data_IF_654909505685
#
_entry.id   IF_654909505685
#
_cell.length_a   1.000
_cell.length_b   1.000
_cell.length_c   1.000
_cell.angle_alpha   90.00
_cell.angle_beta   90.00
_cell.angle_gamma   90.00
#
_symmetry.space_group_name_H-M   'P 1'
#
loop_
_entity.id
_entity.type
_entity.pdbx_description
1 polymer ?
#
# COMPACT_ATOMS: atom_id res chain seq x y z
N UNK A 1 -43.94 14.53 25.50
CA UNK A 1 -43.63 13.26 25.20
C UNK A 1 -42.54 13.98 24.09
N UNK A 2 -41.25 13.10 24.29
CA UNK A 2 -40.44 13.76 23.71
C UNK A 2 -40.23 12.38 22.21
N UNK A 3 -39.96 12.98 21.09
CA UNK A 3 -39.66 12.00 19.89
C UNK A 3 -38.01 11.85 19.33
N UNK A 4 -37.12 10.47 19.45
CA UNK A 4 -36.00 10.81 18.80
C UNK A 4 -36.15 10.26 18.06
N UNK A 5 -35.53 9.94 16.73
CA UNK A 5 -35.38 9.39 15.21
C UNK A 5 -33.67 9.23 15.69
N UNK A 6 -34.10 7.71 15.57
CA UNK A 6 -32.50 6.92 15.51
C UNK A 6 -32.31 6.09 13.79
N UNK A 7 -31.19 7.02 13.41
CA UNK A 7 -31.15 6.90 12.15
C UNK A 7 -30.17 5.98 11.76
N UNK A 8 -30.12 4.91 11.27
CA UNK A 8 -29.09 3.56 10.86
C UNK A 8 -29.28 2.96 9.40
N UNK A 9 -27.94 2.10 9.22
CA UNK A 9 -28.27 1.11 8.13
C UNK A 9 -28.58 -0.01 9.10
N UNK A 10 -29.47 -1.08 8.24
CA UNK A 10 -29.73 -1.98 8.48
C UNK A 10 -29.01 -3.09 8.88
N UNK A 11 -27.91 -2.95 8.85
CA UNK A 11 -26.64 -4.00 9.62
C UNK A 11 -26.72 -3.36 10.88
N UNK A 12 -26.93 -2.07 11.38
CA UNK A 12 -26.83 -1.60 12.48
C UNK A 12 -28.11 -1.53 13.00
N UNK A 13 -28.95 -2.43 12.78
CA UNK A 13 -30.25 -2.52 13.98
C UNK A 13 -29.90 -2.54 15.29
N UNK A 14 -28.89 -3.49 15.51
CA UNK A 14 -28.39 -3.97 16.66
C UNK A 14 -27.61 -2.66 18.15
N UNK A 15 -27.60 -1.97 17.34
CA UNK A 15 -26.74 -0.83 17.68
C UNK A 15 -27.75 0.11 18.01
N UNK A 16 -28.97 0.35 17.34
CA UNK A 16 -30.01 0.68 17.69
C UNK A 16 -30.93 0.83 18.27
N UNK A 17 -31.26 -0.56 18.66
CA UNK A 17 -31.81 -1.37 19.66
C UNK A 17 -31.17 -1.48 21.16
N UNK A 18 -29.60 -1.24 21.20
CA UNK A 18 -29.47 -0.89 22.53
C UNK A 18 -29.62 0.59 23.15
N UNK A 19 -29.28 1.54 22.03
CA UNK A 19 -29.92 2.96 22.45
C UNK A 19 -31.09 3.39 22.31
N UNK A 20 -32.01 2.48 21.98
CA UNK A 20 -33.40 2.58 22.13
C UNK A 20 -34.00 2.05 23.78
N UNK A 21 -33.17 0.82 24.24
CA UNK A 21 -33.46 0.44 25.83
C UNK A 21 -32.79 1.12 26.34
N UNK A 22 -31.95 1.69 26.33
CA UNK A 22 -30.76 2.46 27.21
C UNK A 22 -31.57 3.79 26.94
N UNK A 23 -32.46 4.52 26.30
CA UNK A 23 -33.54 5.83 26.57
C UNK A 23 -34.38 5.46 26.92
N UNK A 24 -35.05 4.49 26.70
CA UNK A 24 -36.47 3.99 27.42
C UNK A 24 -36.39 3.63 28.80
N UNK A 25 -35.19 3.30 29.30
CA UNK A 25 -35.10 2.57 30.68
C UNK A 25 -34.44 4.15 31.41
N UNK A 26 -33.94 5.18 30.52
CA UNK A 26 -33.20 6.51 31.77
C UNK A 26 -34.35 7.33 31.56
N UNK A 27 -35.60 7.27 30.37
CA UNK A 27 -36.11 8.60 30.45
C UNK A 27 -38.02 7.70 30.27
N UNK A 28 -38.44 8.29 30.67
CA UNK A 28 -40.51 8.16 31.06
C UNK A 28 -40.84 9.14 29.64
N UNK A 29 -42.15 8.63 29.23
CA UNK A 29 -42.48 9.31 28.49
C UNK A 29 -41.50 9.81 27.08
N UNK A 30 -41.06 8.61 26.67
CA UNK A 30 -40.22 8.94 25.12
C UNK A 30 -40.43 8.13 24.49
N UNK A 31 -40.70 8.52 22.72
CA UNK A 31 -40.77 7.99 22.11
C UNK A 31 -39.61 7.60 21.18
N UNK A 32 -39.19 6.36 20.51
CA UNK A 32 -37.33 6.59 20.06
C UNK A 32 -38.29 5.61 18.22
N UNK A 33 -38.19 6.35 17.68
CA UNK A 33 -38.75 5.61 16.20
C UNK A 33 -36.71 5.15 15.61
N UNK A 34 -36.97 4.46 15.25
CA UNK A 34 -35.63 3.78 14.42
C UNK A 34 -35.80 3.39 12.56
N UNK A 35 -34.55 3.55 11.92
CA UNK A 35 -35.25 2.68 10.56
C UNK A 35 -35.43 1.43 10.58
N UNK A 36 -35.11 0.47 10.97
CA UNK A 36 -35.11 -0.50 10.85
C UNK A 36 -36.87 -1.46 11.68
N UNK A 37 -37.50 -0.19 12.56
CA UNK A 37 -38.68 -1.18 13.04
C UNK A 37 -39.24 -1.70 12.29
N UNK A 38 -39.76 -3.01 12.97
CA UNK A 38 -40.57 -3.81 12.37
C UNK A 38 -42.19 -3.93 12.94
N UNK A 39 -42.52 -3.20 13.58
CA UNK A 39 -43.91 -2.57 14.04
C UNK A 39 -44.82 -2.60 12.73
N UNK A 40 -45.95 -2.77 13.65
CA UNK A 40 -46.80 -2.14 12.25
C UNK A 40 -46.81 -0.64 12.15
N UNK A 41 -46.30 -0.23 10.98
CA UNK A 41 -46.28 1.11 11.19
C UNK A 41 -45.04 1.76 11.26
N UNK A 42 -43.61 0.97 11.87
CA UNK A 42 -42.78 0.77 12.00
C UNK A 42 -42.00 0.77 10.47
N UNK A 43 -40.40 1.51 10.39
CA UNK A 43 -39.52 1.32 9.51
C UNK A 43 -40.27 1.81 8.06
N UNK A 44 -39.06 1.25 6.95
CA UNK A 44 -39.34 1.44 5.91
C UNK A 44 -40.39 0.62 5.16
N UNK A 45 -41.05 0.41 4.62
CA UNK A 45 -41.80 -0.64 3.75
C UNK A 45 -41.75 -0.56 2.44
N UNK A 46 -41.43 -2.02 2.05
CA UNK A 46 -41.13 -2.18 0.58
C UNK A 46 -42.18 -1.36 -0.56
N UNK A 47 -41.42 -0.73 -1.47
CA UNK A 47 -42.09 0.33 -1.83
C UNK A 47 -42.29 1.59 -1.24
N UNK A 48 -42.14 1.92 -0.71
CA UNK A 48 -41.28 3.21 -0.46
C UNK A 48 -40.99 4.10 -0.35
N UNK A 49 -40.83 5.42 -0.93
CA UNK A 49 -39.96 6.43 -1.16
C UNK A 49 -39.03 6.71 0.42
N UNK A 50 -38.23 5.99 0.94
CA UNK A 50 -37.42 6.13 1.59
C UNK A 50 -36.89 7.48 2.06
N UNK A 51 -36.51 8.03 1.14
CA UNK A 51 -35.88 9.40 1.26
C UNK A 51 -37.20 10.63 1.48
N UNK A 52 -38.16 10.32 1.41
CA UNK A 52 -39.71 10.86 1.88
C UNK A 52 -40.07 10.99 2.96
N UNK A 53 -39.55 9.80 3.73
CA UNK A 53 -40.13 9.17 4.72
C UNK A 53 -39.17 9.31 5.77
N UNK A 54 -37.54 9.36 5.72
CA UNK A 54 -36.72 10.11 6.62
C UNK A 54 -36.84 11.40 6.52
N UNK A 55 -37.13 12.32 5.68
CA UNK A 55 -37.50 13.90 6.07
C UNK A 55 -38.40 13.89 6.95
N UNK A 56 -39.49 13.36 6.53
CA UNK A 56 -40.94 13.15 7.38
C UNK A 56 -40.78 12.82 8.98
N UNK A 57 -39.77 11.77 8.98
CA UNK A 57 -39.09 11.29 10.64
C UNK A 57 -38.53 12.61 11.08
N UNK A 58 -37.63 12.74 10.61
CA UNK A 58 -36.79 14.41 10.65
C UNK A 58 -37.48 15.41 11.12
N UNK A 59 -38.81 15.49 10.36
CA UNK A 59 -39.82 16.57 10.75
C UNK A 59 -40.40 16.82 11.63
N UNK A 60 -40.53 15.71 12.06
CA UNK A 60 -41.20 15.03 13.51
C UNK A 60 -40.76 15.09 14.81
N UNK A 61 -39.40 14.28 14.70
CA UNK A 61 -38.77 14.31 15.93
C UNK A 61 -38.11 15.52 16.32
N UNK A 62 -38.19 15.73 18.05
CA UNK A 62 -37.17 16.81 18.49
C UNK A 62 -35.71 16.54 17.82
N UNK A 63 -35.04 15.39 18.10
CA UNK A 63 -33.39 15.19 17.96
C UNK A 63 -33.62 13.69 17.02
N UNK A 64 -32.38 13.61 16.15
CA UNK A 64 -32.00 12.61 15.79
C UNK A 64 -30.56 12.47 16.13
N UNK A 65 -30.69 11.02 16.42
CA UNK A 65 -29.13 10.73 16.78
C UNK A 65 -28.83 8.99 14.93
N UNK A 66 -27.41 10.01 15.11
CA UNK A 66 -26.82 9.21 13.52
C UNK A 66 -25.89 8.29 13.87
N UNK A 67 -26.69 7.15 13.85
CA UNK A 67 -25.23 6.07 13.97
C UNK A 67 -24.61 5.84 13.19
N UNK A 68 -23.04 5.91 12.92
CA UNK A 68 -22.27 5.68 11.93
C UNK A 68 -21.11 4.72 12.52
N UNK A 69 -20.98 3.67 11.83
CA UNK A 69 -19.74 2.66 11.77
C UNK A 69 -18.78 2.80 10.54
N UNK A 70 -17.86 1.54 10.03
CA UNK A 70 -17.59 1.79 8.90
C UNK A 70 -17.94 1.54 7.78
N UNK A 71 -18.78 0.54 8.00
CA UNK A 71 -19.94 -0.22 6.85
C UNK A 71 -20.66 1.46 6.71
N UNK A 72 -21.43 1.67 7.33
CA UNK A 72 -22.17 2.87 7.43
C UNK A 72 -21.76 4.34 6.53
N UNK A 73 -20.61 4.31 6.62
CA UNK A 73 -19.43 5.30 5.88
C UNK A 73 -18.82 4.93 4.10
N UNK A 74 -18.35 3.43 4.38
CA UNK A 74 -18.57 3.28 3.13
C UNK A 74 -19.96 3.48 2.02
N UNK A 75 -20.61 3.11 2.02
CA UNK A 75 -21.96 3.30 1.78
C UNK A 75 -22.80 4.72 0.78
N UNK A 76 -22.84 4.90 -0.43
CA UNK A 76 -22.87 6.23 -0.81
C UNK A 76 -24.41 6.87 -0.13
N UNK A 77 -25.35 5.82 0.21
CA UNK A 77 -26.08 6.50 0.56
C UNK A 77 -26.46 7.18 1.30
N UNK A 78 -25.29 6.96 2.58
CA UNK A 78 -25.40 7.97 3.77
C UNK A 78 -24.51 9.34 3.29
N UNK A 79 -23.82 9.33 1.92
CA UNK A 79 -23.87 10.86 1.45
C UNK A 79 -24.50 11.53 0.43
N UNK A 80 -25.79 11.14 0.48
CA UNK A 80 -26.55 11.56 -0.68
C UNK A 80 -26.80 13.23 0.41
N UNK A 81 -26.12 13.21 1.20
CA UNK A 81 -26.46 14.62 2.51
C UNK A 81 -26.05 15.66 1.82
N UNK A 82 -25.81 15.48 0.63
CA UNK A 82 -25.30 17.11 0.08
C UNK A 82 -26.50 17.22 -0.57
N UNK A 83 -27.62 16.90 -0.77
CA UNK A 83 -28.71 17.63 -1.26
C UNK A 83 -29.74 17.24 -0.18
N UNK A 84 -29.98 16.50 0.86
CA UNK A 84 -31.37 15.89 1.60
C UNK A 84 -30.88 17.30 3.19
N UNK A 85 -29.50 17.02 3.34
CA UNK A 85 -28.90 17.99 5.18
C UNK A 85 -29.15 19.22 4.57
N UNK A 86 -28.54 19.81 3.26
CA UNK A 86 -28.58 21.34 2.71
C UNK A 86 -30.54 21.77 2.18
N UNK A 87 -31.75 20.39 1.66
CA UNK A 87 -32.71 20.52 2.31
C UNK A 87 -33.63 20.56 3.38
N UNK A 88 -32.69 20.07 3.92
CA UNK A 88 -33.45 19.56 5.86
C UNK A 88 -33.24 21.05 6.29
N UNK A 89 -31.91 21.92 6.21
CA UNK A 89 -31.53 23.08 6.54
C UNK A 89 -32.38 24.07 6.25
N UNK A 90 -32.90 23.86 4.72
CA UNK A 90 -33.70 25.12 4.03
C UNK A 90 -35.31 24.96 4.53
N UNK A 91 -35.53 23.50 4.64
CA UNK A 91 -37.16 23.27 4.65
C UNK A 91 -37.77 22.74 5.83
N UNK A 92 -37.11 23.20 7.31
CA UNK A 92 -37.62 23.08 8.83
C UNK A 92 -37.49 24.52 9.18
N UNK A 93 -38.67 24.58 9.64
CA UNK A 93 -39.01 25.91 10.36
C UNK A 93 -38.41 25.86 11.96
N UNK A 94 -38.10 25.09 12.34
CA UNK A 94 -37.44 24.27 13.49
C UNK A 94 -36.31 23.39 13.09
N UNK A 95 -35.18 22.81 13.56
CA UNK A 95 -34.29 21.97 13.13
C UNK A 95 -34.09 20.89 14.19
N UNK A 96 -34.14 19.98 13.74
CA UNK A 96 -33.93 19.08 15.08
C UNK A 96 -32.50 18.85 15.72
N UNK A 97 -32.38 18.28 16.53
CA UNK A 97 -30.97 18.51 17.08
C UNK A 97 -30.43 17.35 16.83
N UNK A 98 -29.06 17.11 15.54
CA UNK A 98 -28.32 16.07 15.34
C UNK A 98 -27.44 15.77 15.86
N UNK A 99 -27.15 14.62 16.42
CA UNK A 99 -26.21 13.89 17.02
C UNK A 99 -25.33 12.75 16.51
N UNK A 100 -24.47 13.01 15.91
CA UNK A 100 -23.42 11.96 15.28
C UNK A 100 -23.22 11.02 16.40
N UNK A 101 -23.17 9.14 16.03
CA UNK A 101 -22.62 8.45 17.44
C UNK A 101 -21.99 7.91 16.59
N UNK A 102 -20.78 7.50 17.32
CA UNK A 102 -19.64 7.04 16.62
C UNK A 102 -18.97 5.69 16.86
N UNK A 103 -19.34 4.45 15.96
CA UNK A 103 -19.15 3.11 16.59
C UNK A 103 -17.42 2.85 15.87
N UNK A 104 -16.90 2.43 16.01
CA UNK A 104 -15.83 2.20 15.39
C UNK A 104 -15.40 3.33 13.98
N UNK A 105 -14.99 4.34 14.32
CA UNK A 105 -15.03 5.66 13.22
C UNK A 105 -14.27 7.03 14.08
N UNK A 106 -13.12 6.74 13.32
CA UNK A 106 -12.67 8.42 13.93
C UNK A 106 -13.67 9.87 13.82
N UNK A 107 -13.64 10.51 14.19
CA UNK A 107 -14.29 11.78 13.85
C UNK A 107 -13.25 12.55 12.49
N UNK A 108 -12.16 12.55 12.81
CA UNK A 108 -11.80 12.92 11.19
C UNK A 108 -12.57 12.24 9.86
N UNK A 109 -12.95 10.71 10.20
CA UNK A 109 -13.50 10.27 8.79
C UNK A 109 -15.02 10.78 8.42
N UNK A 110 -15.20 11.22 9.49
CA UNK A 110 -16.84 12.00 9.10
C UNK A 110 -16.79 13.46 8.68
N UNK A 111 -17.20 12.70 6.92
CA UNK A 111 -16.97 13.44 5.71
C UNK A 111 -18.07 14.11 5.74
N UNK A 112 -18.70 15.59 4.80
CA UNK A 112 -20.07 15.78 4.10
C UNK A 112 -20.90 16.57 5.33
N UNK A 113 -22.16 16.73 5.30
CA UNK A 113 -22.63 18.07 6.21
C UNK A 113 -22.76 17.45 7.77
N UNK A 114 -22.64 16.10 7.98
CA UNK A 114 -22.16 15.74 9.61
C UNK A 114 -21.00 16.52 10.12
N UNK A 115 -19.73 16.63 8.85
CA UNK A 115 -18.40 17.08 9.84
C UNK A 115 -18.33 17.82 10.47
N UNK A 116 -19.17 19.09 10.42
CA UNK A 116 -19.22 19.99 11.33
C UNK A 116 -19.89 19.93 12.72
N UNK A 117 -20.49 18.92 12.89
CA UNK A 117 -21.37 18.71 14.28
C UNK A 117 -21.02 18.44 15.25
N UNK A 118 -21.02 17.74 16.17
CA UNK A 118 -20.17 17.80 17.52
C UNK A 118 -20.57 16.22 17.01
N UNK A 119 -19.70 15.41 16.86
CA UNK A 119 -19.73 13.55 17.35
C UNK A 119 -19.58 13.67 18.85
N UNK A 120 -20.46 12.17 19.12
CA UNK A 120 -19.94 11.53 20.33
C UNK A 120 -19.42 10.03 19.83
N UNK A 121 -18.80 9.35 21.13
CA UNK A 121 -18.71 8.20 20.83
C UNK A 121 -19.76 7.04 21.48
N UNK A 122 -20.14 6.18 20.76
CA UNK A 122 -21.02 5.11 21.18
C UNK A 122 -20.26 3.97 22.04
N UNK A 123 -19.22 4.09 21.86
CA UNK A 123 -18.39 2.89 22.36
C UNK A 123 -17.75 3.46 24.27
N UNK A 124 -17.97 4.98 24.43
CA UNK A 124 -17.44 5.82 25.80
C UNK A 124 -18.42 5.76 26.31
N UNK A 125 -18.83 5.44 27.68
CA UNK A 125 -19.44 5.60 28.42
C UNK A 125 -20.08 7.23 28.48
N UNK A 126 -18.75 7.88 28.65
CA UNK A 126 -18.98 9.70 28.45
C UNK A 126 -19.25 10.03 27.51
N UNK A 127 -19.38 9.57 26.91
CA UNK A 127 -20.01 9.82 24.91
C UNK A 127 -21.76 9.67 25.56
N UNK A 128 -21.74 8.46 25.53
CA UNK A 128 -23.03 7.68 25.49
C UNK A 128 -24.00 8.70 26.82
N UNK A 129 -22.97 8.81 27.73
CA UNK A 129 -23.81 10.02 29.01
C UNK A 129 -23.93 11.38 28.56
N UNK A 130 -23.21 12.48 27.79
CA UNK A 130 -23.29 12.90 26.97
C UNK A 130 -24.83 12.92 25.69
N UNK A 131 -24.66 12.63 25.11
CA UNK A 131 -25.45 12.32 24.17
C UNK A 131 -27.04 11.89 25.25
N UNK A 132 -27.49 11.43 26.63
CA UNK A 132 -28.63 11.07 27.44
C UNK A 132 -28.68 12.96 28.04
N UNK A 133 -27.50 12.57 28.44
CA UNK A 133 -27.75 14.37 28.87
C UNK A 133 -28.26 15.92 27.67
N UNK A 134 -28.18 15.35 26.63
CA UNK A 134 -28.24 16.22 25.44
C UNK A 134 -29.73 15.72 25.65
N UNK A 135 -30.59 14.51 25.96
CA UNK A 135 -31.86 14.34 25.46
C UNK A 135 -32.59 14.70 26.53
N UNK A 136 -32.02 14.97 28.11
CA UNK A 136 -32.60 15.25 29.01
C UNK A 136 -32.88 16.97 29.51
N UNK A 137 -31.85 17.55 28.39
CA UNK A 137 -32.17 19.13 28.89
C UNK A 137 -33.45 19.44 27.68
N UNK A 138 -33.07 18.74 26.32
CA UNK A 138 -34.41 18.90 25.77
C UNK A 138 -35.53 18.51 25.91
N UNK A 139 -35.59 17.75 26.86
CA UNK A 139 -37.10 17.55 27.46
C UNK A 139 -37.19 18.12 29.03
N UNK A 140 -36.47 19.35 28.64
CA UNK A 140 -36.36 20.91 30.06
C UNK A 140 -36.27 19.59 31.88
N UNK A 141 -35.24 19.11 31.85
CA UNK A 141 -34.74 18.61 32.47
C UNK A 141 -35.32 17.46 33.63
N UNK A 142 -36.33 17.00 32.78
CA UNK A 142 -36.72 15.53 33.71
C UNK A 142 -36.28 14.38 33.20
N UNK A 143 -35.92 13.62 34.10
CA UNK A 143 -35.89 13.19 35.84
C UNK A 143 -35.08 14.03 36.12
N UNK A 144 -34.63 14.64 37.41
CA UNK A 144 -34.10 15.36 38.45
C UNK A 144 -32.67 14.90 38.59
N UNK A 145 -31.57 15.50 38.07
CA UNK A 145 -29.93 15.31 37.84
C UNK A 145 -29.96 13.84 38.40
N UNK A 146 -29.72 13.84 40.19
CA UNK A 146 -29.48 12.73 40.82
C UNK A 146 -30.11 11.31 40.18
N UNK A 147 -31.59 11.81 39.46
CA UNK A 147 -32.21 10.35 39.40
C UNK A 147 -31.90 9.74 38.21
N UNK A 148 -31.32 10.72 37.29
CA UNK A 148 -30.98 10.68 36.37
C UNK A 148 -29.81 10.20 36.01
N UNK A 149 -28.84 10.49 37.09
CA UNK A 149 -27.13 9.75 37.32
C UNK A 149 -27.58 8.19 37.42
N UNK A 150 -28.21 7.85 38.18
CA UNK A 150 -28.61 6.23 38.92
C UNK A 150 -29.34 5.82 37.99
N UNK A 151 -30.16 6.67 36.95
CA UNK A 151 -30.66 5.78 35.90
C UNK A 151 -30.05 5.14 34.71
N UNK A 152 -28.73 6.24 34.50
CA UNK A 152 -27.57 6.07 33.07
C UNK A 152 -26.79 4.86 34.30
N UNK A 153 -26.66 5.13 34.99
CA UNK A 153 -25.56 4.36 35.84
C UNK A 153 -25.71 2.65 35.54
N UNK A 154 -27.11 2.43 35.71
CA UNK A 154 -27.60 0.87 35.56
C UNK A 154 -27.81 0.64 34.27
N UNK A 155 -28.53 1.53 33.12
CA UNK A 155 -28.58 1.29 32.44
C UNK A 155 -27.07 1.13 30.92
N UNK A 156 -26.17 1.87 31.92
CA UNK A 156 -24.77 2.02 30.50
C UNK A 156 -24.61 0.50 30.38
N UNK A 157 -24.15 -0.33 32.08
CA UNK A 157 -23.69 -1.31 31.56
C UNK A 157 -24.50 -2.68 30.21
N UNK A 158 -26.10 -2.52 30.50
CA UNK A 158 -26.64 -2.83 29.23
C UNK A 158 -26.31 -2.54 27.67
N UNK A 159 -26.19 -1.50 27.93
CA UNK A 159 -25.67 -0.49 26.77
C UNK A 159 -24.30 -1.00 26.44
N UNK A 160 -23.54 -0.95 26.83
CA UNK A 160 -22.16 -1.30 26.50
C UNK A 160 -22.12 -2.35 26.31
N UNK A 161 -22.36 -3.53 27.24
CA UNK A 161 -22.64 -4.56 26.77
C UNK A 161 -23.49 -5.29 25.40
N UNK A 162 -24.66 -5.07 25.17
CA UNK A 162 -25.43 -4.96 23.62
C UNK A 162 -24.55 -4.41 22.33
N UNK A 163 -23.92 -3.16 22.75
CA UNK A 163 -22.66 -2.48 21.82
C UNK A 163 -21.77 -3.44 21.70
N UNK A 164 -21.11 -3.95 23.00
CA UNK A 164 -19.70 -5.11 22.34
C UNK A 164 -20.62 -6.31 21.79
N UNK A 165 -21.74 -6.50 21.78
CA UNK A 165 -22.04 -7.86 20.95
C UNK A 165 -22.21 -7.67 19.36
N UNK A 166 -23.16 -6.41 19.07
CA UNK A 166 -23.22 -5.70 18.20
C UNK A 166 -22.19 -5.70 17.72
N UNK A 167 -21.06 -4.77 17.78
CA UNK A 167 -19.68 -5.10 17.11
C UNK A 167 -19.01 -6.42 17.25
N UNK A 168 -18.93 -7.60 17.97
CA UNK A 168 -18.24 -8.84 17.87
C UNK A 168 -17.45 -9.08 16.61
N UNK A 169 -18.62 -9.21 15.35
CA UNK A 169 -18.37 -9.78 14.15
C UNK A 169 -17.68 -8.69 13.35
N UNK A 170 -17.94 -7.13 13.33
CA UNK A 170 -18.13 -6.03 12.57
C UNK A 170 -16.70 -5.71 12.29
N UNK A 171 -16.42 -4.96 11.03
CA UNK A 171 -14.96 -4.81 10.64
C UNK A 171 -14.53 -3.84 11.94
N UNK A 172 -13.30 -3.64 11.69
CA UNK A 172 -12.72 -2.71 12.50
C UNK A 172 -12.05 -1.28 12.23
N UNK A 173 -12.05 -0.44 12.47
CA UNK A 173 -11.35 0.96 12.10
C UNK A 173 -10.39 0.65 12.01
N UNK A 174 -9.33 0.77 11.29
CA UNK A 174 -7.75 1.13 10.91
C UNK A 174 -7.51 2.59 11.77
N UNK A 175 -7.24 2.38 12.70
CA UNK A 175 -6.65 3.22 14.22
C UNK A 175 -5.09 3.62 14.08
N UNK A 176 -4.31 3.76 14.92
CA UNK A 176 -2.85 3.88 15.01
C UNK A 176 -2.31 2.20 15.43
N UNK A 177 -3.01 2.07 16.66
CA UNK A 177 -2.90 1.01 17.07
C UNK A 177 -3.08 -0.36 16.35
N UNK A 178 -4.20 -0.33 15.16
CA UNK A 178 -4.40 -1.76 14.33
C UNK A 178 -3.69 -1.37 12.74
N UNK A 179 -3.12 0.25 12.69
CA UNK A 179 -1.73 0.12 11.16
C UNK A 179 -0.66 -0.66 11.87
N UNK A 180 0.02 -0.12 12.99
CA UNK A 180 0.84 -0.64 13.79
C UNK A 180 1.29 -1.99 13.88
N UNK A 181 -0.52 -2.76 14.27
CA UNK A 181 -0.22 -4.26 14.59
C UNK A 181 0.11 -4.67 12.91
N UNK A 182 -0.78 -4.40 12.23
CA UNK A 182 -0.61 -4.81 10.59
C UNK A 182 0.53 -4.73 10.18
N UNK A 183 1.28 -3.57 10.41
CA UNK A 183 2.47 -3.38 9.90
C UNK A 183 3.66 -4.49 10.31
N UNK A 184 3.84 -4.65 11.82
CA UNK A 184 4.53 -5.87 12.83
C UNK A 184 4.15 -7.14 11.86
N UNK A 185 3.08 -7.56 11.89
CA UNK A 185 2.68 -8.89 10.90
C UNK A 185 3.13 -8.93 9.34
N UNK A 186 3.21 -7.26 8.83
CA UNK A 186 3.66 -7.83 7.15
C UNK A 186 5.43 -7.47 7.32
N UNK A 187 5.78 -6.85 8.33
CA UNK A 187 7.27 -6.94 8.72
C UNK A 187 8.06 -7.70 8.96
N UNK A 188 7.51 -9.03 10.02
CA UNK A 188 7.63 -10.28 10.57
C UNK A 188 7.61 -11.32 8.78
N UNK A 189 6.39 -10.98 8.36
CA UNK A 189 6.62 -12.14 7.09
C UNK A 189 7.87 -12.04 6.05
N UNK A 190 8.00 -10.73 5.77
CA UNK A 190 9.23 -10.09 5.20
C UNK A 190 10.26 -10.51 5.64
N UNK A 191 11.07 -10.25 7.15
CA UNK A 191 11.81 -10.87 7.94
C UNK A 191 12.11 -12.17 7.83
N UNK A 192 10.66 -13.19 7.78
CA UNK A 192 11.29 -14.59 7.74
C UNK A 192 11.36 -15.13 6.34
N UNK A 193 11.33 -14.30 5.10
CA UNK A 193 11.31 -14.90 3.77
C UNK A 193 10.25 -15.07 3.21
N UNK A 194 8.74 -14.86 4.25
CA UNK A 194 7.54 -15.66 3.73
C UNK A 194 6.71 -15.35 2.70
N UNK A 195 7.70 -14.68 1.80
CA UNK A 195 6.98 -13.23 1.15
C UNK A 195 5.78 -14.11 -0.22
N UNK A 196 5.90 -15.24 -0.42
CA UNK A 196 4.54 -15.89 -0.79
C UNK A 196 3.25 -15.94 -0.07
N UNK A 197 3.36 -15.25 0.94
CA UNK A 197 1.71 -15.94 1.85
C UNK A 197 1.39 -13.91 1.71
N UNK A 198 1.83 -12.78 1.32
CA UNK A 198 1.39 -11.55 1.43
C UNK A 198 0.02 -11.82 0.20
N UNK A 199 -0.57 -12.50 -0.79
CA UNK A 199 -1.88 -12.83 -0.86
C UNK A 199 -2.56 -13.19 0.32
N UNK A 200 -2.22 -14.08 0.58
CA UNK A 200 -3.34 -14.84 1.80
C UNK A 200 -3.17 -13.42 2.95
N UNK A 201 -2.40 -12.81 3.38
CA UNK A 201 -2.39 -11.31 4.56
C UNK A 201 -2.50 -10.59 4.07
N UNK A 202 -2.69 -10.11 2.56
CA UNK A 202 -3.53 -8.76 2.23
C UNK A 202 -4.77 -9.34 2.15
N UNK A 203 -5.10 -10.48 1.84
CA UNK A 203 -6.85 -10.34 1.91
C UNK A 203 -7.43 -10.72 3.57
N UNK A 204 -6.63 -11.37 4.45
CA UNK A 204 -6.53 -11.07 5.49
C UNK A 204 -6.94 -9.80 6.35
N UNK A 205 -6.10 -8.99 5.98
CA UNK A 205 -5.99 -7.58 6.27
C UNK A 205 -7.61 -6.80 5.79
N UNK A 206 -7.93 -7.05 4.20
CA UNK A 206 -9.19 -6.57 3.88
C UNK A 206 -10.03 -7.01 4.79
N UNK A 207 -10.38 -7.94 4.70
CA UNK A 207 -11.22 -8.94 5.44
C UNK A 207 -11.52 -8.02 6.78
N UNK A 208 -10.49 -7.88 7.72
CA UNK A 208 -10.71 -7.20 9.08
C UNK A 208 -11.29 -5.80 8.99
N UNK A 209 -11.12 -5.38 7.88
CA UNK A 209 -11.73 -3.93 7.28
C UNK A 209 -12.72 -3.90 6.81
N UNK A 210 -13.64 -5.24 6.49
CA UNK A 210 -14.62 -5.35 5.80
C UNK A 210 -14.47 -4.56 4.19
N UNK A 211 -13.53 -4.67 3.60
CA UNK A 211 -13.04 -3.80 2.32
C UNK A 211 -13.13 -5.19 1.19
N UNK A 212 -13.80 -6.30 1.33
CA UNK A 212 -13.36 -7.87 0.45
C UNK A 212 -14.22 -7.13 -1.06
N UNK A 213 -15.10 -6.03 -0.99
CA UNK A 213 -16.10 -5.86 -2.31
C UNK A 213 -16.05 -4.39 -2.96
N UNK A 214 -15.43 -4.67 -4.40
CA UNK A 214 -16.38 -3.25 -5.27
C UNK A 214 -15.16 -2.47 -5.57
N UNK A 215 -15.12 -1.10 -5.35
CA UNK A 215 -14.31 0.33 -5.28
C UNK A 215 -13.55 0.05 -4.01
N UNK A 216 -13.75 -0.21 -2.70
CA UNK A 216 -13.42 -0.10 -1.90
C UNK A 216 -11.86 -0.35 -1.21
N UNK A 217 -11.62 -1.70 -2.15
CA UNK A 217 -10.22 -1.99 -2.27
C UNK A 217 -9.41 -0.63 -2.58
N UNK A 218 -10.47 0.01 -3.72
CA UNK A 218 -8.93 1.17 -4.35
C UNK A 218 -9.04 2.52 -3.81
N UNK A 219 -9.48 2.30 -2.03
CA UNK A 219 -9.36 3.61 -1.36
C UNK A 219 -8.38 3.91 -0.48
N UNK A 220 -7.10 4.21 -0.79
CA UNK A 220 -6.10 3.69 0.10
C UNK A 220 -6.43 4.40 1.79
N UNK A 221 -5.71 2.95 2.34
CA UNK A 221 -5.88 2.72 3.62
C UNK A 221 -5.05 3.80 4.72
N UNK A 222 -3.44 3.60 4.68
CA UNK A 222 -2.01 3.94 5.20
C UNK A 222 -0.93 3.51 3.99
N UNK A 223 0.07 5.17 4.43
CA UNK A 223 0.97 4.81 3.46
C UNK A 223 2.24 3.76 3.81
N UNK A 224 2.23 3.44 5.23
CA UNK A 224 3.20 2.05 5.89
C UNK A 224 2.55 1.05 5.77
N UNK A 225 0.83 0.93 5.22
CA UNK A 225 0.53 -0.60 5.24
C UNK A 225 0.75 -0.91 3.69
N UNK A 226 0.76 0.19 2.12
CA UNK A 226 0.82 0.18 1.03
C UNK A 226 2.25 -0.52 0.72
N UNK A 227 3.10 0.67 1.33
CA UNK A 227 4.27 0.47 1.31
C UNK A 227 4.88 -0.55 1.39
N UNK A 228 4.61 -1.47 2.29
CA UNK A 228 4.87 -2.85 3.15
C UNK A 228 4.43 -3.89 2.40
N UNK A 229 3.26 -3.78 1.71
CA UNK A 229 2.30 -4.27 1.13
C UNK A 229 3.05 -5.12 -0.46
N UNK A 230 3.41 -3.27 -1.16
CA UNK A 230 3.96 -3.19 -2.22
C UNK A 230 5.53 -4.02 -2.44
N UNK A 231 6.17 -3.58 -1.18
CA UNK A 231 7.76 -4.67 -1.09
C UNK A 231 7.58 -6.13 -0.97
N UNK A 232 6.66 -6.37 0.14
CA UNK A 232 6.08 -7.83 -0.03
C UNK A 232 5.54 -8.32 -1.25
N UNK A 233 4.84 -8.22 -2.02
CA UNK A 233 5.02 -8.26 -3.45
C UNK A 233 6.00 -8.44 -4.81
N UNK A 234 6.75 -7.26 -4.53
CA UNK A 234 7.87 -7.46 -5.38
C UNK A 234 8.92 -8.55 -5.00
N UNK A 235 9.03 -8.67 -3.86
CA UNK A 235 9.69 -9.85 -2.80
C UNK A 235 9.21 -10.93 -3.90
N UNK A 236 7.69 -11.29 -3.37
CA UNK A 236 6.85 -12.19 -4.17
C UNK A 236 6.88 -12.07 -6.04
N UNK A 237 7.84 -11.77 -6.52
CA UNK A 237 7.91 -11.53 -7.84
C UNK A 237 6.66 -10.98 -8.76
N UNK A 238 5.85 -10.72 -7.55
CA UNK A 238 4.34 -10.21 -8.44
C UNK A 238 4.09 -8.35 -8.47
N UNK A 239 5.13 -7.89 -10.12
CA UNK A 239 5.41 -6.45 -10.05
C UNK A 239 3.91 -5.82 -10.41
N UNK A 240 3.10 -6.41 -10.78
CA UNK A 240 1.17 -5.83 -10.99
C UNK A 240 0.78 -5.61 -9.68
N UNK A 241 0.64 -6.46 -9.01
CA UNK A 241 0.42 -6.07 -7.70
C UNK A 241 0.90 -5.20 -6.55
N UNK A 242 2.26 -5.27 -6.32
CA UNK A 242 3.24 -4.44 -5.88
C UNK A 242 3.47 -2.68 -6.52
N UNK A 243 3.07 -2.55 -7.47
CA UNK A 243 2.67 -1.43 -8.23
C UNK A 243 1.08 -0.91 -7.93
N UNK A 244 0.10 -1.72 -8.19
CA UNK A 244 -1.33 -1.54 -7.34
C UNK A 244 -0.96 -1.01 -6.13
N UNK A 245 -0.11 -1.57 -5.04
CA UNK A 245 0.01 -0.73 -3.97
C UNK A 245 0.62 0.36 -3.57
N UNK A 246 1.86 0.51 -4.60
CA UNK A 246 2.27 1.96 -4.63
C UNK A 246 1.72 2.82 -5.23
N UNK A 247 0.93 2.65 -6.19
CA UNK A 247 -0.51 3.62 -6.60
C UNK A 247 -1.37 3.68 -5.33
N UNK A 248 -1.40 3.03 -4.73
CA UNK A 248 -2.68 3.45 -3.44
C UNK A 248 -1.90 4.27 -2.52
N UNK A 249 -0.42 4.37 -2.26
CA UNK A 249 0.31 5.00 -1.05
C UNK A 249 1.01 6.31 -1.89
N UNK A 250 1.01 6.43 -3.46
CA UNK A 250 0.92 7.80 -4.05
C UNK A 250 -0.24 8.72 -4.18
N UNK A 251 -1.31 8.41 -4.00
CA UNK A 251 -2.33 8.78 -3.87
C UNK A 251 -2.37 9.61 -2.22
N UNK A 252 -1.83 8.96 -1.55
CA UNK A 252 -1.84 9.67 -0.06
C UNK A 252 -0.12 10.72 -0.24
N UNK A 253 0.35 10.33 -1.35
CA UNK A 253 1.91 10.83 -0.93
C UNK A 253 2.93 10.92 -2.34
N UNK A 254 1.66 11.88 -2.72
CA UNK A 254 2.16 12.09 -4.73
C UNK A 254 3.11 12.39 -4.94
N UNK A 255 4.00 12.96 -3.87
CA UNK A 255 5.52 13.33 -4.42
C UNK A 255 6.48 12.65 -3.59
N UNK A 256 6.69 11.85 -3.18
CA UNK A 256 7.36 10.95 -2.45
C UNK A 256 8.27 10.11 -3.90
N UNK A 257 9.28 10.29 -3.92
CA UNK A 257 10.34 10.01 -4.97
C UNK A 257 10.90 8.77 -4.47
N UNK A 258 10.92 8.25 -3.53
CA UNK A 258 11.17 6.45 -2.89
C UNK A 258 10.14 5.63 -3.26
N UNK A 259 8.69 6.33 -2.97
CA UNK A 259 7.88 5.65 -3.66
C UNK A 259 7.22 5.06 -5.34
N UNK A 260 7.96 6.23 -5.66
CA UNK A 260 7.73 6.01 -6.92
C UNK A 260 8.88 5.48 -7.50
N UNK A 261 10.09 5.87 -7.03
CA UNK A 261 11.34 4.76 -6.93
C UNK A 261 10.30 3.38 -7.05
N UNK A 262 9.98 2.72 -6.00
CA UNK A 262 9.45 1.68 -5.83
C UNK A 262 8.20 1.07 -6.74
N UNK A 263 7.84 1.91 -7.36
CA UNK A 263 6.12 2.13 -8.25
C UNK A 263 7.31 1.92 -9.41
N UNK A 264 8.01 1.98 -10.19
CA UNK A 264 9.47 2.33 -11.43
C UNK A 264 9.45 0.96 -11.08
N UNK A 265 10.18 -0.21 -10.32
CA UNK A 265 10.88 -1.11 -9.97
C UNK A 265 9.72 -1.55 -10.12
N UNK A 266 8.73 -2.24 -9.62
CA UNK A 266 7.46 -3.13 -9.77
C UNK A 266 6.69 -2.60 -11.29
N UNK A 267 6.47 -1.65 -12.22
CA UNK A 267 6.48 -1.62 -13.51
C UNK A 267 7.30 -2.41 -13.86
N UNK A 268 8.31 -2.41 -13.77
CA UNK A 268 9.58 -3.11 -14.65
C UNK A 268 9.84 -4.25 -14.23
N UNK A 269 9.34 -5.00 -13.05
CA UNK A 269 9.07 -6.41 -12.70
C UNK A 269 8.02 -6.89 -13.56
N UNK A 270 6.48 -6.06 -13.57
CA UNK A 270 5.44 -6.45 -14.52
C UNK A 270 5.93 -6.69 -16.16
N UNK A 271 7.36 -6.16 -16.62
CA UNK A 271 7.32 -5.83 -17.76
C UNK A 271 6.80 -4.68 -18.46
N UNK A 272 6.47 -3.69 -18.14
CA UNK A 272 5.79 -2.15 -18.46
C UNK A 272 6.60 -1.30 -18.07
N UNK A 273 7.97 -1.51 -18.88
CA UNK A 273 8.78 -0.56 -19.56
C UNK A 273 8.46 0.88 -19.67
N UNK A 274 7.37 1.17 -20.45
CA UNK A 274 6.95 2.60 -20.61
C UNK A 274 6.46 3.06 -19.66
N UNK A 275 5.62 2.66 -18.57
CA UNK A 275 4.98 3.03 -17.28
C UNK A 275 6.22 3.16 -16.21
N UNK A 276 7.56 2.42 -16.55
CA UNK A 276 8.14 2.69 -15.37
C UNK A 276 9.31 3.80 -15.72
N UNK A 277 9.90 4.25 -17.34
CA UNK A 277 10.36 5.20 -17.46
C UNK A 277 9.79 6.64 -17.54
N UNK A 278 8.10 7.02 -17.45
CA UNK A 278 7.32 7.74 -17.29
C UNK A 278 7.61 7.89 -15.60
N UNK A 279 7.62 6.75 -14.66
CA UNK A 279 7.09 7.11 -13.54
C UNK A 279 8.98 7.72 -12.66
N UNK A 280 10.03 7.09 -13.68
CA UNK A 280 11.62 7.98 -13.58
C UNK A 280 11.31 9.49 -13.80
N UNK A 281 10.51 9.59 -14.87
CA UNK A 281 10.90 10.98 -15.45
C UNK A 281 9.70 12.22 -14.41
N UNK A 282 8.70 11.43 -13.71
CA UNK A 282 8.12 12.41 -12.76
C UNK A 282 9.09 11.97 -11.37
N UNK A 283 10.33 10.90 -10.91
CA UNK A 283 11.31 11.60 -10.07
C UNK A 283 11.95 12.24 -10.53
N UNK A 284 12.21 12.74 -11.92
CA UNK A 284 13.22 13.59 -11.91
C UNK A 284 12.86 15.04 -12.25
N UNK A 285 11.53 15.36 -12.47
CA UNK A 285 11.06 16.46 -12.29
C UNK A 285 10.29 17.02 -11.10
N UNK A 286 10.41 15.80 -9.91
CA UNK A 286 9.55 16.18 -8.95
C UNK A 286 11.23 17.23 -7.76
N UNK A 287 12.71 15.95 -8.26
CA UNK A 287 13.88 16.12 -7.82
C UNK A 287 14.65 15.61 -9.02
N UNK A 288 15.63 16.81 -9.88
CA UNK A 288 16.72 16.75 -10.60
C UNK A 288 17.44 16.47 -10.21
N UNK A 289 17.87 16.19 -8.95
CA UNK A 289 19.52 15.94 -8.42
C UNK A 289 19.48 14.41 -7.88
N UNK A 290 18.45 13.73 -7.77
CA UNK A 290 18.17 12.13 -7.69
C UNK A 290 18.61 11.29 -8.05
N UNK A 291 18.49 11.45 -9.25
CA UNK A 291 19.20 10.88 -10.14
C UNK A 291 20.57 10.26 -10.50
N UNK A 292 21.46 11.17 -9.70
CA UNK A 292 22.54 11.82 -9.85
C UNK A 292 23.36 11.29 -8.42
N UNK A 293 22.56 11.45 -7.09
CA UNK A 293 22.95 11.90 -5.60
C UNK A 293 22.32 10.50 -5.17
N UNK A 294 20.97 9.26 -5.65
CA UNK A 294 20.63 8.57 -5.03
C UNK A 294 21.00 7.22 -5.91
N UNK A 295 21.95 6.41 -5.60
CA UNK A 295 22.51 5.10 -6.07
C UNK A 295 21.55 4.26 -6.35
N UNK A 296 20.17 4.03 -5.71
CA UNK A 296 19.16 3.29 -6.07
C UNK A 296 18.38 3.47 -7.46
N UNK A 297 17.96 5.20 -7.21
CA UNK A 297 17.52 5.72 -8.32
C UNK A 297 18.26 6.20 -9.69
N UNK A 298 19.76 6.05 -9.21
CA UNK A 298 20.45 6.31 -10.47
C UNK A 298 20.72 5.14 -11.19
N UNK A 299 20.60 3.68 -10.24
CA UNK A 299 20.67 2.56 -11.00
C UNK A 299 19.20 2.16 -11.60
N UNK A 300 18.51 2.36 -11.07
CA UNK A 300 16.97 2.20 -12.25
C UNK A 300 16.87 2.72 -13.26
N UNK A 301 17.46 3.95 -13.70
CA UNK A 301 17.73 5.16 -14.77
C UNK A 301 19.06 3.97 -15.38
N UNK A 302 19.75 4.02 -15.05
CA UNK A 302 21.26 3.12 -15.91
C UNK A 302 20.15 1.66 -16.10
N UNK A 303 19.49 1.14 -15.63
CA UNK A 303 19.16 -0.41 -16.19
C UNK A 303 17.42 0.10 -16.96
N UNK A 304 16.99 1.33 -17.14
CA UNK A 304 16.15 1.32 -18.06
C UNK A 304 16.22 2.27 -19.38
N UNK A 305 17.36 2.64 -19.62
CA UNK A 305 18.21 3.26 -20.18
C UNK A 305 19.21 2.54 -21.24
N UNK A 306 19.52 1.38 -20.34
CA UNK A 306 20.40 -0.12 -21.30
C UNK A 306 19.10 -0.55 -21.90
N UNK A 307 18.13 -1.23 -21.40
CA UNK A 307 16.67 -1.62 -21.95
C UNK A 307 16.50 -1.42 -22.85
N UNK A 308 16.39 0.28 -23.09
CA UNK A 308 15.89 1.01 -24.12
C UNK A 308 17.18 1.25 -25.05
N UNK A 309 18.15 1.02 -24.83
CA UNK A 309 19.30 1.04 -26.29
C UNK A 309 19.17 -0.45 -26.56
N UNK A 310 19.06 -1.47 -25.91
CA UNK A 310 19.12 -2.99 -26.61
C UNK A 310 17.43 -2.88 -27.61
N UNK A 311 16.66 -2.07 -27.42
CA UNK A 311 15.83 -2.23 -27.87
C UNK A 311 15.66 -1.25 -29.20
N UNK A 312 16.00 -0.43 -29.09
CA UNK A 312 16.72 0.99 -29.97
C UNK A 312 17.97 0.74 -30.95
N UNK A 313 19.01 0.46 -30.46
CA UNK A 313 20.57 0.65 -31.06
C UNK A 313 20.93 1.97 -30.63
N UNK A 314 20.12 2.80 -30.19
CA UNK A 314 20.61 4.44 -29.89
C UNK A 314 21.54 4.52 -28.80
N UNK A 315 22.43 4.97 -29.64
CA UNK A 315 24.04 5.29 -28.89
C UNK A 315 23.56 6.41 -27.55
N UNK A 316 22.56 7.32 -27.66
CA UNK A 316 22.38 8.39 -26.40
C UNK A 316 21.53 8.12 -25.56
N UNK A 317 20.87 6.77 -25.61
CA UNK A 317 20.27 5.77 -23.82
C UNK A 317 21.76 4.79 -23.88
N UNK A 318 22.60 4.58 -24.64
CA UNK A 318 23.85 3.64 -24.33
C UNK A 318 24.49 4.90 -23.38
N UNK A 319 24.69 5.90 -23.73
CA UNK A 319 25.78 6.82 -22.74
C UNK A 319 25.03 7.40 -21.38
N UNK A 320 23.20 7.58 -21.64
CA UNK A 320 22.45 7.97 -20.68
C UNK A 320 22.43 6.51 -19.28
N UNK A 321 22.79 5.48 -20.22
CA UNK A 321 22.66 4.39 -19.02
C UNK A 321 24.32 4.43 -18.13
N UNK A 322 25.63 4.38 -19.36
CA UNK A 322 26.94 4.48 -18.30
C UNK A 322 26.82 5.65 -17.28
N UNK A 323 25.98 6.84 -17.90
CA UNK A 323 26.41 7.54 -16.82
C UNK A 323 25.45 7.95 -15.66
N UNK A 324 24.35 7.28 -15.89
CA UNK A 324 23.82 6.77 -14.77
C UNK A 324 24.52 6.19 -13.58
N UNK A 325 24.82 4.89 -14.35
CA UNK A 325 25.43 3.58 -13.81
C UNK A 325 26.58 4.22 -12.65
N UNK A 326 27.40 5.49 -13.67
CA UNK A 326 28.45 6.08 -12.93
C UNK A 326 28.19 6.99 -12.02
N UNK A 327 27.14 7.72 -11.89
CA UNK A 327 26.86 8.25 -10.62
C UNK A 327 26.35 7.48 -9.81
N UNK A 328 25.74 6.07 -9.98
CA UNK A 328 25.10 4.93 -8.75
C UNK A 328 26.58 4.85 -8.28
N UNK A 329 27.68 4.42 -9.18
CA UNK A 329 28.90 3.73 -7.95
C UNK A 329 29.66 5.01 -7.60
N UNK A 330 29.92 5.95 -7.88
CA UNK A 330 29.92 7.59 -7.14
C UNK A 330 29.72 7.44 -5.59
N UNK A 331 28.27 6.82 -5.55
CA UNK A 331 27.56 7.07 -3.77
C UNK A 331 27.84 5.93 -3.56
N UNK A 332 28.11 4.57 -4.19
CA UNK A 332 27.84 3.22 -3.84
C UNK A 332 29.51 2.60 -3.97
N UNK A 333 30.28 2.83 -3.72
CA UNK A 333 31.82 2.65 -4.55
C UNK A 333 32.21 1.51 -4.25
N UNK A 334 31.72 0.81 -3.00
CA UNK A 334 31.87 -0.83 -2.62
C UNK A 334 30.58 -1.62 -3.77
N UNK A 335 30.05 -1.16 -4.86
CA UNK A 335 29.47 -1.79 -5.38
C UNK A 335 30.22 -2.30 -6.76
N UNK A 336 30.62 -3.75 -6.43
CA UNK A 336 31.19 -4.30 -7.70
C UNK A 336 29.82 -4.58 -8.77
N UNK A 337 28.81 -4.67 -8.35
CA UNK A 337 27.56 -5.10 -9.67
C UNK A 337 27.52 -3.47 -10.57
N UNK A 338 27.73 -1.93 -9.72
CA UNK A 338 27.79 -0.86 -10.86
C UNK A 338 28.65 -1.08 -11.05
N UNK A 339 30.06 -1.08 -10.70
CA UNK A 339 30.91 -0.99 -11.27
C UNK A 339 31.12 -1.87 -12.72
N UNK A 340 31.25 -3.29 -12.94
CA UNK A 340 30.35 -3.78 -13.68
C UNK A 340 29.86 -3.75 -14.84
N UNK A 341 28.75 -2.84 -14.59
CA UNK A 341 27.87 -2.03 -15.14
C UNK A 341 28.23 -1.40 -16.42
N UNK A 342 29.01 -0.09 -15.48
CA UNK A 342 29.97 0.71 -16.42
C UNK A 342 30.87 0.93 -17.03
N UNK A 343 31.46 -0.79 -16.62
CA UNK A 343 32.56 -1.20 -17.67
C UNK A 343 31.80 -1.96 -18.68
N UNK A 344 31.29 -2.69 -18.61
CA UNK A 344 30.47 -3.30 -20.15
C UNK A 344 29.76 -2.23 -20.66
N UNK A 345 29.17 -0.92 -20.44
CA UNK A 345 28.54 -0.26 -21.00
C UNK A 345 29.74 0.78 -21.72
N UNK A 346 30.97 1.70 -21.11
CA UNK A 346 31.98 1.34 -21.49
C UNK A 346 32.51 1.06 -22.74
N UNK A 347 32.77 -0.36 -22.32
CA UNK A 347 32.87 -1.40 -23.89
C UNK A 347 32.27 -1.18 -25.10
N UNK A 348 30.54 -1.05 -24.47
CA UNK A 348 30.26 -0.71 -25.99
C UNK A 348 30.28 0.52 -27.02
N UNK A 349 30.73 1.40 -25.78
CA UNK A 349 30.69 3.06 -26.25
C UNK A 349 32.19 2.73 -26.76
N UNK A 350 32.90 1.59 -26.84
CA UNK A 350 34.80 1.60 -27.45
C UNK A 350 35.43 2.27 -26.35
N UNK A 351 35.17 2.45 -25.10
CA UNK A 351 36.01 3.51 -24.43
C UNK A 351 36.45 2.40 -23.67
N UNK A 352 37.43 1.53 -23.88
CA UNK A 352 38.49 0.98 -23.41
C UNK A 352 38.82 1.36 -21.82
N UNK A 353 39.74 2.01 -21.33
CA UNK A 353 39.75 2.95 -20.89
C UNK A 353 39.45 2.93 -19.43
N UNK A 354 38.01 3.78 -19.76
CA UNK A 354 37.33 3.50 -18.69
C UNK A 354 36.63 2.44 -18.58
N UNK A 355 36.40 1.79 -19.27
CA UNK A 355 36.06 -0.37 -19.01
C UNK A 355 37.11 -0.55 -18.19
N UNK A 356 38.72 -0.50 -18.77
CA UNK A 356 39.66 -1.39 -17.62
C UNK A 356 39.47 -0.41 -16.39
N UNK A 357 39.31 0.79 -15.84
CA UNK A 357 39.28 1.50 -14.96
C UNK A 357 37.82 1.06 -13.65
N UNK A 358 36.29 0.65 -14.77
CA UNK A 358 35.36 0.63 -13.74
C UNK A 358 36.04 -1.25 -13.36
N UNK A 359 36.12 -1.72 -14.36
CA UNK A 359 36.22 -3.08 -13.96
C UNK A 359 37.60 -3.29 -12.65
N UNK A 360 39.02 -2.76 -12.66
CA UNK A 360 39.38 -2.80 -11.42
C UNK A 360 38.99 -1.99 -9.79
N UNK A 361 37.64 -1.28 -10.05
CA UNK A 361 36.65 -0.40 -9.16
C UNK A 361 36.53 -1.73 -8.73
N UNK A 362 35.38 -2.66 -9.82
CA UNK A 362 34.92 -3.98 -8.91
C UNK A 362 35.67 -4.74 -8.57
N UNK A 363 37.28 -5.59 -9.07
CA UNK A 363 38.12 -5.94 -8.55
C UNK A 363 38.44 -5.69 -7.00
N UNK A 364 38.21 -4.19 -6.95
CA UNK A 364 39.37 -3.79 -5.41
C UNK A 364 37.80 -3.71 -4.28
N UNK A 365 36.45 -3.58 -5.10
CA UNK A 365 35.29 -3.98 -4.15
C UNK A 365 34.82 -5.38 -3.74
N UNK A 366 35.46 -5.94 -4.85
CA UNK A 366 34.88 -7.91 -4.47
C UNK A 366 36.08 -8.13 -3.08
N UNK A 367 37.43 -7.46 -3.35
CA UNK A 367 38.82 -7.73 -2.73
C UNK A 367 38.52 -6.90 -1.12
N UNK A 368 38.24 -6.19 -1.23
CA UNK A 368 37.38 -5.48 0.04
C UNK A 368 36.48 -6.56 0.98
N UNK A 369 35.53 -6.83 0.37
CA UNK A 369 34.29 -7.46 0.87
C UNK A 369 34.55 -9.20 1.04
N UNK A 370 35.75 -9.57 0.24
CA UNK A 370 35.93 -11.21 0.40
C UNK A 370 34.65 -11.79 0.16
N UNK A 371 33.53 -11.57 -0.52
CA UNK A 371 32.79 -12.01 -1.56
C UNK A 371 33.24 -13.05 -2.48
N UNK A 372 32.83 -14.46 -2.49
CA UNK A 372 33.45 -15.48 -2.96
C UNK A 372 31.48 -16.21 -3.89
N UNK A 373 31.07 -15.33 -3.89
CA UNK A 373 29.51 -15.97 -5.11
C UNK A 373 30.13 -16.47 -6.24
N UNK A 374 29.18 -17.12 -7.30
CA UNK A 374 29.46 -17.43 -8.86
C UNK A 374 29.04 -15.93 -9.24
N UNK A 375 28.56 -14.69 -8.58
CA UNK A 375 28.33 -13.23 -9.27
C UNK A 375 29.66 -12.52 -9.14
N UNK A 376 30.39 -12.92 -7.82
CA UNK A 376 31.79 -11.83 -7.78
C UNK A 376 33.10 -12.87 -8.55
N UNK A 377 33.04 -14.21 -8.52
CA UNK A 377 33.40 -14.73 -9.20
C UNK A 377 33.23 -14.09 -11.22
N UNK A 378 32.60 -14.86 -11.38
CA UNK A 378 31.89 -13.95 -12.90
C UNK A 378 32.49 -12.70 -13.20
N UNK A 379 32.25 -11.47 -12.27
CA UNK A 379 32.45 -10.32 -12.47
C UNK A 379 33.92 -10.21 -12.03
N UNK A 380 34.80 -10.84 -11.37
CA UNK A 380 36.20 -11.04 -11.55
C UNK A 380 37.14 -11.27 -13.01
N UNK A 381 36.05 -12.30 -13.56
CA UNK A 381 36.54 -13.38 -14.83
C UNK A 381 35.96 -11.77 -16.15
N UNK A 382 35.46 -10.93 -15.77
CA UNK A 382 34.84 -10.35 -16.70
C UNK A 382 36.11 -9.38 -16.63
N UNK A 383 36.92 -8.92 -15.48
CA UNK A 383 37.76 -7.95 -15.56
C UNK A 383 39.17 -8.52 -15.84
N UNK A 384 39.63 -9.82 -15.58
CA UNK A 384 40.64 -10.33 -16.41
C UNK A 384 40.29 -10.58 -17.95
N UNK A 385 39.20 -10.84 -18.22
CA UNK A 385 39.06 -10.85 -19.90
C UNK A 385 38.62 -9.55 -20.43
N UNK A 386 38.81 -8.29 -19.82
CA UNK A 386 39.16 -7.14 -20.09
C UNK A 386 40.59 -6.79 -20.44
N UNK A 387 41.41 -7.29 -19.20
CA UNK A 387 43.01 -7.11 -18.82
C UNK A 387 43.56 -8.32 -19.76
N UNK A 388 42.71 -8.35 -20.55
CA UNK A 388 43.32 -9.93 -21.36
C UNK A 388 44.11 -11.33 -20.77
N UNK A 389 43.69 -11.38 -19.62
CA UNK A 389 44.32 -12.25 -18.99
C UNK A 389 43.20 -13.63 -18.81
N UNK A 390 43.49 -14.30 -19.74
CA UNK A 390 42.87 -15.52 -20.17
C UNK A 390 42.76 -16.78 -19.22
N UNK A 391 43.73 -16.93 -18.92
CA UNK A 391 44.33 -17.99 -17.58
C UNK A 391 43.47 -17.56 -16.73
N UNK A 392 43.37 -16.50 -15.91
CA UNK A 392 43.01 -15.69 -14.65
C UNK A 392 42.01 -16.21 -15.19
N UNK A 393 40.91 -15.21 -16.33
CA UNK A 393 39.47 -15.62 -16.75
C UNK A 393 38.87 -17.06 -16.15
N UNK A 394 39.75 -17.86 -17.36
CA UNK A 394 39.00 -19.29 -17.01
C UNK A 394 39.29 -19.86 -15.95
N UNK A 395 40.43 -19.68 -14.83
CA UNK A 395 40.20 -20.39 -13.53
C UNK A 395 39.41 -20.03 -12.71
N UNK A 396 38.54 -18.58 -13.10
CA UNK A 396 37.58 -17.96 -11.91
C UNK A 396 35.82 -18.25 -12.79
N UNK A 397 36.12 -18.37 -13.75
CA UNK A 397 35.08 -19.28 -14.65
C UNK A 397 34.46 -20.57 -13.78
N UNK A 398 35.86 -21.27 -14.00
CA UNK A 398 35.75 -22.95 -13.51
C UNK A 398 35.16 -22.70 -12.55
N UNK A 399 35.77 -21.94 -11.40
CA UNK A 399 35.70 -21.98 -9.61
C UNK A 399 33.75 -21.41 -9.59
N UNK A 400 33.40 -20.37 -10.70
CA UNK A 400 32.26 -19.88 -10.40
C UNK A 400 30.86 -20.77 -11.12
N UNK A 401 31.82 -21.76 -11.79
CA UNK A 401 30.57 -23.32 -12.31
C UNK A 401 30.47 -24.12 -10.79
N UNK A 402 31.62 -24.03 -10.01
CA UNK A 402 31.63 -25.22 -9.52
C UNK A 402 30.94 -25.04 -8.38
N UNK A 403 30.26 -23.84 -8.19
CA UNK A 403 29.80 -23.48 -6.99
C UNK A 403 28.09 -23.75 -7.35
N UNK A 404 27.64 -24.44 -8.85
CA UNK A 404 26.40 -25.02 -8.90
C UNK A 404 25.60 -23.73 -8.73
N UNK A 405 25.63 -22.74 -9.85
CA UNK A 405 24.53 -21.64 -10.31
C UNK A 405 23.51 -22.49 -10.85
N UNK A 406 22.24 -21.66 -10.75
CA UNK A 406 20.88 -22.29 -11.21
C UNK A 406 21.01 -22.30 -12.47
N UNK A 407 20.58 -22.88 -13.67
CA UNK A 407 20.35 -22.64 -14.67
C UNK A 407 19.98 -21.32 -15.58
N UNK A 408 19.31 -20.46 -15.08
CA UNK A 408 18.88 -19.09 -14.86
C UNK A 408 19.96 -18.16 -14.95
N UNK A 409 21.27 -18.40 -13.81
CA UNK A 409 22.18 -17.73 -13.49
C UNK A 409 23.25 -18.35 -14.74
N UNK A 410 23.30 -19.18 -14.93
CA UNK A 410 24.16 -19.64 -16.33
C UNK A 410 24.19 -18.92 -17.54
N UNK A 411 22.49 -19.10 -17.21
CA UNK A 411 22.22 -18.54 -19.04
C UNK A 411 22.79 -17.10 -18.56
N UNK A 412 22.02 -16.15 -17.52
CA UNK A 412 22.50 -14.83 -17.19
C UNK A 412 24.29 -14.21 -17.71
N UNK A 413 24.75 -15.51 -16.90
CA UNK A 413 26.24 -15.07 -16.81
C UNK A 413 27.12 -15.22 -18.81
N UNK A 414 26.26 -16.51 -19.23
CA UNK A 414 26.51 -16.48 -20.52
C UNK A 414 26.33 -15.59 -21.58
N UNK A 415 25.20 -15.10 -21.05
CA UNK A 415 24.72 -13.56 -21.94
C UNK A 415 25.58 -12.13 -21.96
N UNK A 416 26.37 -12.11 -20.66
CA UNK A 416 27.16 -11.48 -20.00
C UNK A 416 28.72 -11.90 -20.93
N UNK A 417 29.55 -12.85 -21.11
CA UNK A 417 30.54 -13.18 -21.44
C UNK A 417 30.07 -12.84 -23.37
N UNK A 418 29.49 -13.31 -23.93
CA UNK A 418 29.10 -13.43 -25.36
C UNK A 418 28.84 -11.46 -25.43
N UNK A 419 28.52 -10.54 -24.58
CA UNK A 419 28.50 -9.31 -24.70
C UNK A 419 29.67 -8.71 -24.47
N UNK A 420 30.52 -9.23 -23.75
CA UNK A 420 32.28 -9.09 -23.29
C UNK A 420 32.74 -9.50 -24.80
N UNK A 421 32.29 -10.96 -25.22
CA UNK A 421 33.55 -10.99 -26.59
C UNK A 421 32.70 -10.23 -27.78
N UNK A 422 31.61 -9.92 -28.19
CA UNK A 422 31.10 -8.80 -28.97
C UNK A 422 31.93 -7.26 -29.01
N UNK A 423 31.91 -6.71 -27.86
CA UNK A 423 32.11 -5.37 -27.81
C UNK A 423 34.15 -5.56 -27.79
N UNK A 424 34.31 -6.54 -27.16
CA UNK A 424 36.28 -6.34 -27.96
C UNK A 424 36.58 -7.07 -28.74
N UNK A 425 35.48 -7.55 -29.66
CA UNK A 425 36.19 -7.57 -30.94
C UNK A 425 36.89 -8.85 -31.22
N UNK A 426 36.40 -10.19 -30.32
CA UNK A 426 36.87 -11.27 -29.87
C UNK A 426 36.87 -12.47 -30.93
N UNK A 427 37.59 -13.22 -31.26
CA UNK A 427 37.07 -14.41 -31.83
C UNK A 427 35.90 -15.50 -31.25
N UNK A 428 34.98 -16.21 -31.55
CA UNK A 428 34.27 -16.62 -30.93
C UNK A 428 34.45 -17.67 -30.32
N UNK A 429 35.70 -19.20 -30.83
CA UNK A 429 35.92 -19.93 -30.19
C UNK A 429 36.48 -19.38 -28.79
N UNK A 430 37.04 -17.90 -28.33
CA UNK A 430 37.28 -17.69 -27.29
C UNK A 430 36.33 -17.55 -26.47
N UNK A 431 35.12 -17.13 -26.60
CA UNK A 431 34.02 -17.16 -25.96
C UNK A 431 33.49 -18.98 -25.69
N UNK A 432 33.63 -19.60 -26.56
CA UNK A 432 33.26 -21.27 -26.35
C UNK A 432 34.19 -21.44 -25.08
N UNK A 433 35.44 -21.23 -25.25
CA UNK A 433 36.53 -21.27 -23.80
C UNK A 433 36.01 -21.04 -22.70
N UNK A 434 35.17 -19.94 -22.33
CA UNK A 434 35.07 -19.51 -21.67
C UNK A 434 33.29 -19.77 -20.71
N UNK A 435 32.83 -20.51 -22.03
CA UNK A 435 31.37 -21.17 -21.60
C UNK A 435 32.07 -22.30 -21.12
N UNK A 436 32.94 -23.10 -21.75
CA UNK A 436 33.17 -24.24 -21.39
C UNK A 436 33.71 -24.64 -20.18
N UNK A 437 34.97 -23.71 -19.67
CA UNK A 437 35.50 -23.22 -18.48
C UNK A 437 33.94 -23.22 -16.79
N UNK A 438 32.69 -22.51 -17.77
CA UNK A 438 31.80 -22.26 -16.65
C UNK A 438 31.35 -23.30 -16.63
N UNK A 439 30.82 -24.25 -17.43
CA UNK A 439 30.33 -25.51 -17.93
C UNK A 439 30.86 -26.75 -17.05
N UNK A 440 32.07 -26.59 -15.87
CA UNK A 440 33.52 -27.27 -15.33
C UNK A 440 33.93 -28.33 -16.49
N UNK A 441 34.80 -27.91 -17.67
CA UNK A 441 35.04 -28.60 -19.01
C UNK A 441 34.28 -29.84 -19.50
N UNK A 442 33.36 -29.38 -19.35
CA UNK A 442 32.35 -30.12 -20.51
C UNK A 442 31.91 -28.97 -21.18
N UNK A 443 31.68 -29.88 -22.59
CA UNK A 443 31.18 -28.57 -23.99
C UNK A 443 29.87 -28.80 -23.49
N UNK A 444 29.31 -27.30 -23.47
CA UNK A 444 28.10 -27.24 -23.94
C UNK A 444 27.74 -27.54 -24.82
N UNK A 445 26.22 -28.57 -24.85
CA UNK A 445 25.76 -28.80 -25.64
C UNK A 445 24.82 -27.67 -26.52
N UNK A 446 25.15 -27.10 -27.70
CA UNK A 446 24.55 -26.52 -28.59
C UNK A 446 23.00 -26.84 -29.00
N UNK A 447 22.07 -27.14 -28.09
CA UNK A 447 20.46 -27.68 -28.99
C UNK A 447 20.48 -25.99 -29.72
N UNK A 448 20.42 -26.82 -30.78
CA UNK A 448 19.45 -25.70 -31.44
C UNK A 448 18.20 -26.93 -31.95
N UNK A 449 17.21 -26.33 -31.81
CA UNK A 449 15.80 -26.66 -31.52
C UNK A 449 15.33 -24.84 -32.01
#
# INVERSE_FOLDING_TARGET
MIRIFVSHAHADAPLARALDALITTVFDEVEVDYSSDVSAGGGIEAGTDWQRWILDKLRSCDMAVVVLTPESLSRPWLMWESGAVNGIALALEQQPQIVPLLFRVNREDVAGPLSHLQAELGESEDGVRRVAQAVWRRRGQKPAADKLEVRLTLALKTYLDGVREALADRPQSLDEGGVQEWCDRLDALRRAGRHAEVVHVHRALLLALGRETGDAERVPLDVRLHRRLGELYLDAKRGRNAAAQFELALRLFPRDIFLLHKLALAQLQDGDRGRSLATLNSIEAIDPTAPRENPEIAGLKGRLYRERWRATSDEGDLRTARDAYQAALEHSTDSYYMAGNVGELSLALGDREAAEAAYETAVAAIRRSGERTWWSLASLASAAIVRGDEAEALSLLGEAGALGPSPRDVESIRLGLQRLQTYLGLPTDVAAGWLGALAGGRPASIDAD
#
